data_IF_823761821359
#
_entry.id   IF_823761821359
#
_cell.length_a   1.000
_cell.length_b   1.000
_cell.length_c   1.000
_cell.angle_alpha   90.00
_cell.angle_beta   90.00
_cell.angle_gamma   90.00
#
_symmetry.space_group_name_H-M   'P 1'
#
loop_
_entity.id
_entity.type
_entity.pdbx_description
1 polymer ?
#
# COMPACT_ATOMS: atom_id res chain seq x y z
N UNK A 1 70.62 -42.94 -28.16
CA UNK A 1 69.77 -42.78 -28.76
C UNK A 1 68.82 -42.34 -27.81
N UNK A 2 69.01 -42.16 -26.39
CA UNK A 2 68.43 -41.08 -25.29
C UNK A 2 68.38 -39.67 -25.76
N UNK A 3 68.56 -39.25 -26.45
CA UNK A 3 68.59 -37.08 -26.51
C UNK A 3 67.26 -37.28 -27.43
N UNK A 4 66.94 -38.19 -28.56
CA UNK A 4 65.73 -37.67 -29.59
C UNK A 4 64.67 -38.22 -28.53
N UNK A 5 64.92 -39.21 -27.61
CA UNK A 5 63.44 -39.63 -26.60
C UNK A 5 63.00 -38.61 -25.41
N UNK A 6 64.62 -37.82 -24.87
CA UNK A 6 63.84 -36.68 -24.37
C UNK A 6 63.20 -35.76 -25.03
N UNK A 7 63.17 -35.24 -26.21
CA UNK A 7 63.01 -34.04 -27.17
C UNK A 7 61.62 -34.46 -27.46
N UNK A 8 61.37 -35.81 -28.01
CA UNK A 8 59.89 -35.93 -28.20
C UNK A 8 58.92 -36.18 -26.50
N UNK A 9 59.87 -36.53 -25.62
CA UNK A 9 58.54 -36.54 -24.66
C UNK A 9 58.84 -35.08 -23.88
N UNK A 10 59.78 -34.68 -24.18
CA UNK A 10 58.89 -32.53 -23.74
C UNK A 10 58.24 -32.29 -24.59
N UNK A 11 58.01 -32.34 -25.63
CA UNK A 11 57.21 -32.13 -27.00
C UNK A 11 55.78 -32.55 -26.55
N UNK A 12 55.56 -33.91 -26.10
CA UNK A 12 54.47 -34.82 -26.03
C UNK A 12 53.74 -34.22 -24.50
N UNK A 13 54.67 -33.68 -23.69
CA UNK A 13 54.54 -33.02 -22.57
C UNK A 13 53.48 -31.73 -22.52
N UNK A 14 54.11 -30.43 -23.34
CA UNK A 14 54.17 -29.37 -23.92
C UNK A 14 52.31 -29.40 -24.73
N UNK A 15 52.45 -30.48 -25.51
CA UNK A 15 50.85 -30.70 -26.03
C UNK A 15 50.26 -31.36 -25.48
N UNK A 16 50.49 -32.03 -24.17
CA UNK A 16 49.63 -32.31 -23.36
C UNK A 16 48.93 -31.27 -22.31
N UNK A 17 49.85 -30.41 -21.87
CA UNK A 17 49.33 -29.13 -20.89
C UNK A 17 48.76 -28.17 -22.12
N UNK A 18 48.75 -27.67 -23.52
CA UNK A 18 48.15 -26.75 -24.16
C UNK A 18 46.39 -27.56 -24.71
N UNK A 19 46.75 -28.90 -25.02
CA UNK A 19 45.21 -29.38 -24.62
C UNK A 19 44.86 -29.35 -23.12
N UNK A 20 45.27 -29.60 -22.34
CA UNK A 20 44.29 -29.57 -20.90
C UNK A 20 43.97 -28.42 -21.00
N UNK A 21 44.97 -27.03 -21.28
CA UNK A 21 44.61 -25.73 -20.84
C UNK A 21 43.71 -25.26 -22.08
N UNK A 22 42.84 -25.92 -22.97
CA UNK A 22 41.93 -25.64 -23.90
C UNK A 22 40.75 -26.25 -23.14
N UNK A 23 40.92 -27.38 -23.35
CA UNK A 23 39.49 -28.14 -22.49
C UNK A 23 39.01 -26.91 -21.71
N UNK A 24 40.18 -26.74 -20.33
CA UNK A 24 39.38 -26.15 -19.24
C UNK A 24 38.97 -24.83 -19.57
N UNK A 25 39.66 -24.22 -20.90
CA UNK A 25 38.86 -22.87 -21.05
C UNK A 25 37.59 -22.67 -21.70
N UNK A 26 37.76 -23.94 -22.67
CA UNK A 26 36.15 -24.84 -22.94
C UNK A 26 35.17 -25.03 -21.98
N UNK A 27 35.67 -25.89 -21.08
CA UNK A 27 34.48 -26.00 -19.99
C UNK A 27 34.21 -24.30 -19.03
N UNK A 28 34.97 -23.74 -18.99
CA UNK A 28 34.82 -22.07 -18.32
C UNK A 28 33.80 -21.59 -19.23
N UNK A 29 34.26 -21.85 -20.72
CA UNK A 29 33.00 -21.09 -21.42
C UNK A 29 31.25 -21.85 -21.84
N UNK A 30 31.76 -22.91 -21.65
CA UNK A 30 30.84 -23.22 -21.67
C UNK A 30 29.90 -23.63 -19.81
N UNK A 31 30.37 -22.97 -19.23
CA UNK A 31 29.55 -23.01 -17.69
C UNK A 31 29.52 -21.49 -16.99
N UNK A 32 30.45 -20.74 -17.89
CA UNK A 32 30.27 -19.04 -17.72
C UNK A 32 28.77 -18.72 -18.29
N UNK A 33 27.87 -17.90 -17.28
CA UNK A 33 26.87 -17.74 -17.28
C UNK A 33 26.29 -16.79 -19.09
N UNK A 34 25.94 -17.45 -19.98
CA UNK A 34 25.55 -16.63 -21.16
C UNK A 34 25.21 -15.13 -20.52
N UNK A 35 25.62 -13.81 -21.31
CA UNK A 35 24.95 -12.44 -20.95
C UNK A 35 23.33 -13.28 -21.40
N UNK A 36 22.82 -13.08 -20.49
CA UNK A 36 21.03 -12.85 -21.11
C UNK A 36 21.17 -11.29 -22.46
N UNK A 37 20.38 -11.85 -23.25
CA UNK A 37 19.96 -11.11 -24.69
C UNK A 37 20.11 -9.44 -23.86
N UNK A 38 20.63 -8.66 -24.61
CA UNK A 38 20.37 -7.29 -24.32
C UNK A 38 18.60 -6.94 -24.79
N UNK A 39 18.22 -7.25 -24.45
CA UNK A 39 16.67 -6.82 -25.12
C UNK A 39 15.72 -7.35 -24.05
N UNK A 40 15.80 -6.60 -22.68
CA UNK A 40 14.68 -6.28 -21.98
C UNK A 40 14.14 -4.82 -22.60
N UNK A 41 13.26 -5.25 -23.26
CA UNK A 41 12.60 -3.68 -23.99
C UNK A 41 12.31 -2.82 -22.74
N UNK A 42 13.05 -1.97 -22.52
CA UNK A 42 13.41 -0.66 -21.90
C UNK A 42 11.59 -0.17 -22.40
N UNK A 43 10.91 -0.35 -21.50
CA UNK A 43 9.55 0.61 -21.55
C UNK A 43 10.43 2.11 -21.11
N UNK A 44 9.90 2.89 -22.20
CA UNK A 44 11.35 4.33 -21.61
C UNK A 44 10.13 4.88 -20.51
N UNK A 45 10.81 5.08 -19.49
CA UNK A 45 10.49 5.55 -18.14
C UNK A 45 9.78 6.83 -18.72
N UNK A 46 8.49 7.07 -18.51
CA UNK A 46 7.78 8.44 -18.83
C UNK A 46 8.85 9.72 -18.19
N UNK A 47 9.55 10.60 -18.47
CA UNK A 47 9.80 11.22 -18.29
C UNK A 47 9.26 12.53 -17.24
N UNK A 48 7.72 12.65 -17.69
CA UNK A 48 6.78 13.12 -16.77
C UNK A 48 5.68 12.21 -15.92
N UNK A 49 5.34 12.82 -14.83
CA UNK A 49 4.52 12.59 -14.34
C UNK A 49 2.88 11.85 -14.70
N UNK A 50 3.04 10.10 -14.95
CA UNK A 50 1.27 9.94 -15.10
C UNK A 50 0.10 11.04 -14.99
N UNK A 51 -0.43 11.33 -15.37
CA UNK A 51 -2.22 12.15 -15.01
C UNK A 51 -2.60 11.36 -15.05
N UNK A 52 -3.73 10.91 -13.73
CA UNK A 52 -4.47 10.40 -13.50
C UNK A 52 -5.81 11.83 -13.15
N UNK A 53 -6.62 11.19 -14.22
CA UNK A 53 -7.98 11.72 -14.20
C UNK A 53 -8.98 12.55 -12.77
N UNK A 54 -9.00 13.12 -11.96
CA UNK A 54 -9.71 13.04 -10.98
C UNK A 54 -11.42 13.01 -11.09
N UNK A 55 -12.37 11.95 -9.89
CA UNK A 55 -13.91 11.71 -10.31
C UNK A 55 -14.22 13.26 -9.77
N UNK A 56 -15.45 13.45 -10.03
CA UNK A 56 -16.51 14.80 -9.19
C UNK A 56 -17.07 13.93 -8.01
N UNK A 57 -16.60 14.00 -6.94
CA UNK A 57 -18.07 13.99 -5.79
C UNK A 57 -18.86 15.08 -5.77
N UNK A 58 -20.41 14.49 -6.08
CA UNK A 58 -21.35 15.45 -5.59
C UNK A 58 -21.84 15.82 -4.66
N UNK A 59 -21.06 15.26 -3.33
CA UNK A 59 -21.53 14.90 -2.36
C UNK A 59 -20.45 16.60 -1.32
N UNK A 60 -21.41 17.05 -0.90
CA UNK A 60 -20.62 18.17 0.68
C UNK A 60 -21.48 17.98 1.44
N UNK A 61 -21.06 17.11 2.50
CA UNK A 61 -22.01 16.89 3.76
C UNK A 61 -21.74 17.76 4.54
N UNK A 62 -21.13 18.74 4.78
CA UNK A 62 -21.29 20.40 6.00
C UNK A 62 -21.23 20.85 5.11
N UNK A 63 -21.48 21.54 4.05
CA UNK A 63 -22.21 22.18 2.62
C UNK A 63 -21.23 23.60 3.22
N UNK A 64 -19.85 23.21 3.31
CA UNK A 64 -18.35 24.44 3.15
C UNK A 64 -17.76 24.33 2.11
N UNK A 65 -18.44 24.07 1.10
CA UNK A 65 -18.29 23.91 -0.18
C UNK A 65 -16.99 23.58 -0.75
N UNK A 66 -16.37 22.31 -0.08
CA UNK A 66 -15.70 21.51 -0.53
C UNK A 66 -16.36 20.33 -0.77
N UNK A 67 -15.62 19.03 -1.26
CA UNK A 67 -16.29 17.72 -1.94
C UNK A 67 -15.95 17.00 -0.60
N UNK A 68 -17.19 15.81 -0.06
CA UNK A 68 -16.71 15.00 0.90
C UNK A 68 -14.99 14.46 1.00
N UNK A 69 -14.61 14.21 -0.30
CA UNK A 69 -13.38 13.37 -0.93
C UNK A 69 -12.48 14.01 -0.64
N UNK A 70 -12.76 15.74 -1.18
CA UNK A 70 -11.41 16.33 -0.68
C UNK A 70 -11.02 16.86 1.04
N UNK A 71 -12.42 16.92 1.52
CA UNK A 71 -12.41 17.10 3.10
C UNK A 71 -11.48 15.76 3.80
N UNK A 72 -11.88 14.46 3.71
CA UNK A 72 -11.70 12.96 3.61
C UNK A 72 -10.11 13.82 4.14
N UNK A 73 -9.61 13.95 2.61
CA UNK A 73 -8.02 14.10 2.63
C UNK A 73 -7.59 15.38 3.16
N UNK A 74 -8.10 16.57 2.94
CA UNK A 74 -7.96 17.60 3.96
C UNK A 74 -7.73 17.36 5.67
N UNK A 75 -8.51 16.49 5.76
CA UNK A 75 -8.69 16.52 7.41
C UNK A 75 -7.11 15.50 7.83
N UNK A 76 -7.44 14.25 7.02
CA UNK A 76 -6.13 13.30 6.81
C UNK A 76 -4.57 14.13 7.10
N UNK A 77 -4.66 15.00 5.84
CA UNK A 77 -3.37 15.27 6.03
C UNK A 77 -3.51 16.46 6.70
N UNK A 78 -4.12 17.10 7.71
CA UNK A 78 -4.61 17.78 9.24
C UNK A 78 -3.85 17.12 10.26
N UNK A 79 -4.21 15.79 10.00
CA UNK A 79 -3.46 14.72 11.14
C UNK A 79 -2.42 14.23 11.32
N UNK A 80 -1.37 14.20 9.69
CA UNK A 80 -0.28 13.86 9.27
C UNK A 80 0.45 15.25 10.10
N UNK A 81 0.11 16.26 9.66
CA UNK A 81 0.90 17.64 10.25
C UNK A 81 0.97 17.96 12.25
N UNK A 82 -0.13 17.42 12.26
CA UNK A 82 -0.45 17.46 13.75
C UNK A 82 0.91 16.55 14.53
N UNK A 83 0.79 15.33 13.95
CA UNK A 83 2.11 14.33 14.35
C UNK A 83 1.77 14.26 15.50
N UNK A 84 0.63 12.96 15.64
CA UNK A 84 0.27 12.43 17.28
C UNK A 84 0.89 11.35 16.47
N UNK A 85 1.19 10.78 18.11
CA UNK A 85 2.53 10.06 18.24
C UNK A 85 1.23 8.56 18.73
N UNK A 86 2.26 7.80 17.60
CA UNK A 86 1.01 6.01 17.70
C UNK A 86 1.00 6.02 19.14
N UNK A 87 0.13 5.37 19.65
CA UNK A 87 -0.40 4.67 21.15
C UNK A 87 -2.08 3.93 20.50
N UNK A 88 -1.21 2.88 20.81
CA UNK A 88 -2.63 2.12 21.06
C UNK A 88 -3.42 1.81 22.51
N UNK A 89 -4.55 2.73 22.73
CA UNK A 89 -4.89 2.90 23.88
C UNK A 89 -6.83 2.81 23.68
N UNK A 90 -7.41 2.48 25.14
CA UNK A 90 -8.39 2.62 25.32
C UNK A 90 -8.97 3.78 25.74
N UNK A 91 -10.36 4.82 25.58
CA UNK A 91 -10.48 6.26 26.05
C UNK A 91 -11.67 5.59 26.40
N UNK A 92 -12.73 6.22 27.65
CA UNK A 92 -13.74 6.31 27.83
C UNK A 92 -14.10 7.93 27.53
N UNK A 93 -15.12 6.99 26.53
CA UNK A 93 -16.23 8.08 25.24
C UNK A 93 -15.25 8.06 24.17
N UNK A 94 -14.45 6.97 23.81
CA UNK A 94 -13.64 6.40 22.64
C UNK A 94 -12.99 7.94 21.46
N UNK A 95 -12.69 8.35 22.42
CA UNK A 95 -11.75 9.61 21.40
C UNK A 95 -10.50 10.16 22.26
N UNK A 96 -9.50 9.79 21.45
CA UNK A 96 -7.76 9.76 22.30
C UNK A 96 -8.03 11.30 21.71
N UNK A 97 -6.97 11.93 22.80
CA UNK A 97 -6.49 13.48 22.83
C UNK A 97 -5.59 13.76 21.41
N UNK A 98 -5.77 15.08 20.73
CA UNK A 98 -5.15 15.28 19.86
C UNK A 98 -3.89 15.01 19.33
N UNK A 99 -2.86 14.32 20.43
CA UNK A 99 -1.47 14.35 20.36
C UNK A 99 -1.08 12.73 20.31
N UNK A 100 -2.52 12.26 20.00
CA UNK A 100 -2.08 10.40 19.73
C UNK A 100 -3.10 10.14 19.62
N UNK A 101 -3.16 8.64 18.75
CA UNK A 101 -3.81 7.87 18.13
C UNK A 101 -3.39 6.67 17.40
N UNK A 102 -4.14 5.55 17.06
CA UNK A 102 -3.77 4.65 15.79
C UNK A 102 -4.27 5.06 14.38
N UNK A 103 -4.05 4.03 13.45
CA UNK A 103 -4.36 4.54 11.85
C UNK A 103 -5.66 4.58 11.63
N UNK A 104 -6.65 3.68 12.23
CA UNK A 104 -8.03 4.38 12.76
C UNK A 104 -8.55 5.40 13.10
N UNK A 105 -7.48 6.11 13.70
CA UNK A 105 -7.95 8.03 14.34
C UNK A 105 -7.41 8.63 13.45
N UNK A 106 -6.78 8.29 12.12
CA UNK A 106 -6.80 9.34 10.70
C UNK A 106 -8.07 8.89 10.16
N UNK A 107 -8.44 8.09 10.42
CA UNK A 107 -9.99 7.92 9.19
C UNK A 107 -11.20 9.14 9.88
N UNK A 108 -11.39 8.97 11.57
CA UNK A 108 -12.57 9.27 11.75
C UNK A 108 -12.47 10.75 12.20
N UNK A 109 -10.86 11.16 12.31
CA UNK A 109 -11.12 12.69 12.00
C UNK A 109 -11.00 13.04 10.90
N UNK A 110 -10.74 12.48 10.42
CA UNK A 110 -10.71 13.20 8.44
C UNK A 110 -12.05 12.85 8.40
N UNK A 111 -13.39 11.83 8.69
CA UNK A 111 -14.38 11.93 8.10
C UNK A 111 -14.97 12.80 8.93
N UNK A 112 -15.04 13.24 10.50
CA UNK A 112 -15.26 14.12 11.43
C UNK A 112 -15.25 15.27 10.73
N UNK A 113 -13.83 16.09 9.93
CA UNK A 113 -13.63 16.63 9.24
C UNK A 113 -14.05 17.36 8.16
N UNK A 114 -15.22 15.99 7.55
CA UNK A 114 -15.61 16.07 5.87
C UNK A 114 -17.09 16.28 6.69
N UNK A 115 -17.91 16.14 8.29
CA UNK A 115 -18.83 16.37 8.38
C UNK A 115 -19.67 14.77 8.38
N UNK A 116 -19.10 14.42 8.56
CA UNK A 116 -19.71 12.62 9.44
C UNK A 116 -18.90 12.20 10.84
N UNK A 117 -19.96 11.99 11.31
CA UNK A 117 -19.72 11.42 12.93
C UNK A 117 -19.89 10.12 12.96
N UNK A 118 -18.38 9.31 12.12
CA UNK A 118 -18.12 7.98 12.07
C UNK A 118 -18.49 7.06 13.23
N UNK A 119 -18.36 7.56 14.30
CA UNK A 119 -18.70 6.75 15.64
C UNK A 119 -20.23 6.26 16.17
N UNK A 120 -21.32 7.22 15.31
CA UNK A 120 -22.49 7.33 15.68
C UNK A 120 -23.18 6.42 14.33
N UNK A 121 -22.29 6.44 13.06
CA UNK A 121 -23.15 5.61 12.57
C UNK A 121 -22.60 4.10 12.31
N UNK A 122 -21.45 4.06 12.57
CA UNK A 122 -20.92 2.92 12.96
C UNK A 122 -21.47 1.74 14.58
N UNK A 123 -22.13 3.33 15.17
CA UNK A 123 -22.77 2.25 16.35
C UNK A 123 -24.35 2.53 16.02
N UNK A 124 -24.91 3.12 15.26
CA UNK A 124 -25.82 2.27 14.48
C UNK A 124 -26.11 1.10 13.66
N UNK A 125 -25.19 1.12 12.95
CA UNK A 125 -24.93 -0.06 11.76
C UNK A 125 -24.58 -1.26 13.16
N UNK A 126 -23.98 -1.16 13.71
CA UNK A 126 -23.65 -2.22 14.79
C UNK A 126 -25.06 -2.87 15.67
N UNK A 127 -26.08 -2.10 16.32
CA UNK A 127 -26.92 -2.31 16.87
C UNK A 127 -28.28 -2.51 16.02
N UNK A 128 -28.30 -2.06 14.97
CA UNK A 128 -29.24 -3.26 13.66
C UNK A 128 -28.84 -4.47 12.88
N UNK A 129 -27.38 -4.50 12.97
CA UNK A 129 -26.74 -5.28 12.21
C UNK A 129 -25.47 -6.26 13.51
N UNK A 130 -26.17 -6.56 14.61
CA UNK A 130 -24.83 -7.25 15.31
C UNK A 130 -23.74 -8.20 15.28
N UNK A 131 -25.29 -9.12 14.35
CA UNK A 131 -24.54 -10.38 13.48
C UNK A 131 -23.63 -10.51 12.40
N UNK A 132 -23.48 -9.37 11.48
CA UNK A 132 -22.81 -9.02 10.89
C UNK A 132 -20.78 -8.45 11.20
N UNK A 133 -20.87 -8.12 12.61
CA UNK A 133 -19.67 -7.57 13.31
C UNK A 133 -19.08 -8.78 13.84
N UNK A 134 -18.06 -9.68 13.85
CA UNK A 134 -17.42 -10.76 14.66
C UNK A 134 -16.99 -10.10 15.39
N UNK A 135 -16.09 -9.13 15.27
CA UNK A 135 -15.04 -8.57 16.18
C UNK A 135 -15.54 -7.96 17.60
N UNK A 136 -16.85 -7.62 17.77
CA UNK A 136 -18.00 -7.63 18.99
C UNK A 136 -18.16 -8.65 19.83
N UNK A 137 -17.71 -9.67 19.24
CA UNK A 137 -18.51 -10.85 19.76
C UNK A 137 -19.72 -10.85 20.80
N UNK A 138 -20.77 -10.52 20.04
CA UNK A 138 -21.87 -10.24 20.84
C UNK A 138 -22.27 -9.15 22.37
N UNK A 139 -21.26 -8.23 22.31
CA UNK A 139 -20.78 -7.14 23.05
C UNK A 139 -20.58 -6.12 22.28
N UNK A 140 -21.51 -5.22 22.09
CA UNK A 140 -20.62 -3.94 21.51
C UNK A 140 -20.04 -3.14 22.55
N UNK A 141 -19.02 -2.45 21.98
CA UNK A 141 -18.36 -1.28 22.98
C UNK A 141 -18.19 -0.32 22.13
N UNK A 142 -19.05 0.95 22.42
CA UNK A 142 -19.08 2.21 21.47
C UNK A 142 -17.61 3.23 21.78
N UNK A 143 -16.96 2.86 22.71
CA UNK A 143 -15.81 3.63 23.07
C UNK A 143 -14.73 2.89 22.06
N UNK A 144 -15.23 2.10 21.39
CA UNK A 144 -14.04 1.68 20.67
C UNK A 144 -14.25 0.48 19.47
N UNK A 145 -15.41 0.48 18.97
CA UNK A 145 -16.26 -0.38 17.76
C UNK A 145 -15.32 0.35 16.45
N UNK A 146 -16.16 2.38 16.19
CA UNK A 146 -15.63 2.33 15.51
C UNK A 146 -13.94 2.69 15.06
N UNK A 147 -12.65 2.07 15.98
CA UNK A 147 -11.54 2.42 15.78
C UNK A 147 -10.65 0.81 15.54
N UNK A 148 -11.37 -0.11 15.30
CA UNK A 148 -11.60 -1.36 15.16
C UNK A 148 -11.09 -2.10 13.81
N UNK A 149 -10.40 -1.90 12.82
CA UNK A 149 -10.41 -2.10 11.72
C UNK A 149 -11.26 -2.73 10.91
N UNK A 150 -11.57 -4.00 11.25
CA UNK A 150 -12.37 -5.39 11.00
C UNK A 150 -13.90 -4.88 11.42
N UNK A 151 -14.19 -4.16 12.23
CA UNK A 151 -15.29 -3.43 12.27
C UNK A 151 -15.82 -2.58 11.13
N UNK A 152 -14.83 -1.61 10.81
CA UNK A 152 -14.81 -0.33 9.48
C UNK A 152 -14.80 -1.05 8.07
N UNK A 153 -14.10 -2.14 7.96
CA UNK A 153 -14.18 -3.09 6.65
C UNK A 153 -15.97 -3.60 6.35
N UNK A 154 -16.60 -4.12 7.60
CA UNK A 154 -17.60 -4.56 7.86
C UNK A 154 -18.81 -3.11 7.32
N UNK A 155 -18.72 -1.61 8.20
CA UNK A 155 -19.04 -0.62 7.83
C UNK A 155 -19.06 0.02 6.26
N UNK A 156 -18.18 0.05 5.95
CA UNK A 156 -17.39 0.63 4.89
C UNK A 156 -18.13 -0.24 3.81
N UNK A 157 -18.25 -1.76 3.75
CA UNK A 157 -18.68 -2.56 2.47
C UNK A 157 -20.08 -2.29 2.28
N UNK A 158 -20.95 -1.84 4.03
CA UNK A 158 -22.03 -1.60 3.12
C UNK A 158 -22.52 0.00 3.16
N UNK A 159 -21.73 0.62 3.33
CA UNK A 159 -22.36 2.15 3.35
C UNK A 159 -21.28 3.23 2.50
N UNK A 160 -20.31 2.22 1.44
CA UNK A 160 -18.83 2.74 0.94
C UNK A 160 -19.29 1.76 -0.69
N UNK A 161 -19.03 2.63 -1.33
CA UNK A 161 -18.45 1.71 -2.79
C UNK A 161 -17.20 0.88 -2.75
N UNK A 162 -17.38 -0.29 -2.39
CA UNK A 162 -16.07 -1.08 -2.69
C UNK A 162 -15.72 -1.95 -4.08
N UNK A 163 -14.12 -1.35 -4.38
CA UNK A 163 -13.23 -1.12 -5.42
C UNK A 163 -12.59 -1.96 -5.86
N UNK A 164 -11.54 -2.09 -7.14
CA UNK A 164 -10.58 -3.17 -7.30
C UNK A 164 -9.65 -3.13 -6.13
N UNK A 165 -8.59 -4.15 -5.53
CA UNK A 165 -7.51 -4.05 -4.76
C UNK A 165 -6.82 -4.20 -6.05
N UNK A 166 -6.54 -4.50 -6.73
CA UNK A 166 -5.55 -4.31 -7.76
C UNK A 166 -5.30 -3.01 -8.08
N UNK A 167 -3.56 -2.83 -8.21
CA UNK A 167 -2.94 -1.66 -8.04
C UNK A 167 -1.91 -2.04 -9.44
N UNK A 168 -2.00 -1.38 -10.68
CA UNK A 168 -0.99 -1.21 -11.80
C UNK A 168 -0.45 -0.18 -11.84
N UNK A 169 0.85 0.19 -11.47
CA UNK A 169 1.83 1.16 -11.83
C UNK A 169 1.49 1.41 -13.37
N UNK A 170 1.29 2.80 -13.69
CA UNK A 170 1.62 3.05 -15.27
C UNK A 170 0.14 2.83 -16.16
N UNK A 171 -0.76 2.09 -15.40
CA UNK A 171 -2.11 2.30 -16.66
C UNK A 171 -3.25 2.83 -15.57
N UNK A 172 -3.71 3.73 -16.49
CA UNK A 172 -3.99 5.15 -16.18
C UNK A 172 -5.60 4.27 -16.02
N UNK A 173 -6.24 3.22 -16.50
CA UNK A 173 -7.97 3.13 -16.50
C UNK A 173 -7.89 2.49 -15.63
N UNK A 174 -6.32 1.47 -14.85
CA UNK A 174 -6.62 0.93 -13.42
C UNK A 174 -6.77 1.93 -12.23
N UNK A 175 -5.84 2.85 -12.39
CA UNK A 175 -5.25 3.71 -11.62
C UNK A 175 -6.22 5.28 -11.55
N UNK A 176 -7.20 5.49 -12.20
CA UNK A 176 -8.49 6.39 -12.04
C UNK A 176 -9.26 5.35 -11.08
N UNK A 177 -9.35 4.52 -10.76
CA UNK A 177 -10.13 3.66 -9.95
C UNK A 177 -9.52 4.01 -8.24
N UNK A 178 -8.39 4.79 -8.37
CA UNK A 178 -7.90 4.72 -7.36
C UNK A 178 -7.72 6.15 -6.83
N UNK A 179 -8.68 6.60 -6.42
CA UNK A 179 -8.74 8.34 -6.10
C UNK A 179 -8.82 8.69 -4.44
N UNK A 180 -8.11 10.08 -4.21
CA UNK A 180 -7.79 10.80 -3.03
C UNK A 180 -9.19 10.54 -2.24
N UNK A 181 -9.00 10.40 -0.97
CA UNK A 181 -10.22 10.10 -0.10
C UNK A 181 -10.68 8.63 -0.38
N UNK A 182 -10.46 7.90 -0.57
CA UNK A 182 -10.27 6.27 -0.58
C UNK A 182 -9.73 5.92 0.57
N UNK A 183 -10.86 4.90 0.95
CA UNK A 183 -10.09 4.16 1.96
C UNK A 183 -9.68 2.69 1.85
N UNK A 184 -8.75 2.24 1.94
CA UNK A 184 -7.95 1.11 1.92
C UNK A 184 -7.67 0.77 3.06
N UNK A 185 -7.84 -0.95 3.37
CA UNK A 185 -7.66 -1.97 4.04
C UNK A 185 -6.36 -2.64 4.66
N UNK A 186 -5.94 -3.39 5.40
CA UNK A 186 -4.60 -4.55 5.27
C UNK A 186 -5.08 -5.41 6.34
N UNK A 187 -4.82 -6.65 5.66
CA UNK A 187 -5.40 -7.37 6.71
C UNK A 187 -3.97 -7.90 7.58
N UNK A 188 -4.03 -9.20 8.23
CA UNK A 188 -3.02 -9.58 9.22
C UNK A 188 -1.69 -10.37 8.37
N UNK A 189 -0.42 -10.49 8.79
CA UNK A 189 -0.23 -10.09 10.48
C UNK A 189 0.14 -8.25 10.80
N UNK A 190 0.06 -7.55 10.05
CA UNK A 190 -0.16 -5.75 9.76
C UNK A 190 -1.23 -5.68 9.60
N UNK A 191 -2.39 -5.82 10.30
CA UNK A 191 -3.38 -4.98 9.77
C UNK A 191 -3.36 -3.84 10.30
N UNK A 192 -3.91 -2.75 9.27
CA UNK A 192 -4.24 -1.47 8.72
C UNK A 192 -4.96 -0.76 8.26
N UNK A 193 -5.36 0.52 8.10
CA UNK A 193 -5.86 1.09 7.74
C UNK A 193 -5.21 2.43 7.46
N UNK A 194 -5.72 3.45 6.34
CA UNK A 194 -5.49 4.36 5.31
C UNK A 194 -6.53 5.19 4.42
N UNK A 195 -6.22 6.23 4.11
CA UNK A 195 -7.12 7.20 3.39
C UNK A 195 -5.60 7.57 1.86
N UNK A 196 -6.04 7.25 1.15
CA UNK A 196 -5.49 7.47 -0.29
C UNK A 196 -4.98 8.88 -0.67
N UNK A 197 -4.07 9.47 -0.92
CA UNK A 197 -3.80 10.68 -0.71
C UNK A 197 -4.07 11.50 -2.60
N UNK A 198 -4.04 12.15 -2.61
CA UNK A 198 -3.94 12.97 -3.72
C UNK A 198 -2.41 12.84 -4.31
N UNK A 199 -1.80 12.93 -3.43
CA UNK A 199 0.38 12.69 -4.26
C UNK A 199 0.24 11.42 -4.26
N UNK A 200 0.49 11.57 -5.50
CA UNK A 200 1.20 10.34 -6.82
C UNK A 200 2.11 9.99 -6.97
N UNK A 201 3.27 8.73 -6.62
CA UNK A 201 4.15 8.85 -7.45
C UNK A 201 4.26 8.99 -9.35
N UNK A 202 5.44 8.78 -9.60
CA UNK A 202 5.73 9.29 -11.41
C UNK A 202 4.88 8.22 -11.78
N UNK A 203 5.01 6.66 -11.47
CA UNK A 203 3.82 5.92 -12.23
C UNK A 203 2.46 5.74 -12.06
N UNK A 204 2.29 7.10 -10.89
CA UNK A 204 -0.03 7.22 -11.00
C UNK A 204 0.00 6.70 -9.71
N UNK A 205 0.65 5.54 -9.06
CA UNK A 205 0.50 5.23 -8.01
C UNK A 205 0.07 6.09 -6.55
N UNK A 206 -1.09 6.17 -6.01
CA UNK A 206 -0.96 7.08 -5.19
C UNK A 206 -0.31 6.86 -3.73
N UNK A 207 0.21 7.80 -2.82
CA UNK A 207 0.38 7.77 -1.55
C UNK A 207 -0.91 7.16 -0.60
N UNK A 208 -0.71 7.28 0.56
CA UNK A 208 -1.19 7.18 1.64
C UNK A 208 -1.01 7.65 2.64
N UNK A 209 -2.40 8.49 3.83
CA UNK A 209 -2.18 9.09 4.62
C UNK A 209 -2.79 8.14 5.71
N UNK A 210 -1.30 7.78 6.97
CA UNK A 210 -1.88 6.99 7.45
C UNK A 210 -1.39 6.91 8.91
N UNK A 211 -1.73 5.92 10.08
CA UNK A 211 -0.59 6.50 11.49
C UNK A 211 -0.32 4.93 11.86
N UNK A 212 1.29 4.62 11.61
CA UNK A 212 1.75 3.58 11.81
C UNK A 212 2.96 3.46 12.74
N UNK A 213 3.37 4.47 13.32
CA UNK A 213 4.26 4.69 14.58
C UNK A 213 5.22 5.63 13.31
N UNK A 214 6.41 6.25 13.80
CA UNK A 214 6.56 6.63 15.24
C UNK A 214 5.16 8.00 15.55
N UNK A 215 4.97 8.44 13.83
CA UNK A 215 3.35 9.43 14.40
C UNK A 215 2.77 9.32 12.82
N UNK A 216 1.80 10.14 12.70
CA UNK A 216 0.85 9.87 11.16
C UNK A 216 2.01 10.82 10.33
N UNK A 217 1.85 9.66 9.44
CA UNK A 217 2.54 10.32 7.90
C UNK A 217 1.89 10.48 6.31
N UNK A 218 2.29 10.94 5.61
CA UNK A 218 2.02 10.49 4.19
C UNK A 218 3.34 9.63 3.52
N UNK A 219 3.17 8.52 2.96
CA UNK A 219 3.91 7.73 2.43
C UNK A 219 3.74 6.93 0.97
N UNK A 220 4.41 6.11 0.04
CA UNK A 220 4.61 5.63 -0.98
C UNK A 220 3.98 3.97 -0.47
N UNK A 221 3.66 4.08 0.97
CA UNK A 221 3.28 2.23 0.93
C UNK A 221 2.14 1.85 0.59
N UNK A 222 1.76 2.10 -0.44
CA UNK A 222 0.18 2.10 -0.79
C UNK A 222 0.74 -0.03 -0.92
N UNK A 223 1.66 -0.15 -1.82
CA UNK A 223 1.41 -1.49 -2.23
C UNK A 223 2.47 -1.91 -1.29
N UNK A 224 3.48 -1.37 -0.74
CA UNK A 224 4.79 -1.66 0.10
C UNK A 224 4.26 -2.03 1.55
N UNK A 225 3.16 -2.13 1.87
CA UNK A 225 2.53 -2.74 2.79
C UNK A 225 3.38 -4.40 3.56
N UNK A 226 3.14 -4.38 4.65
CA UNK A 226 3.76 -5.83 4.77
C UNK A 226 2.44 -6.80 5.13
N UNK A 227 1.47 -6.52 4.61
CA UNK A 227 -0.15 -6.95 4.85
C UNK A 227 -0.57 -6.72 3.55
N UNK A 228 -1.05 -7.63 3.04
CA UNK A 228 -2.73 -8.14 2.06
C UNK A 228 -3.84 -7.03 1.66
N UNK A 229 -3.81 -6.10 1.05
CA UNK A 229 -5.00 -5.08 0.85
C UNK A 229 -6.16 -6.19 0.89
N UNK A 230 -6.92 -5.90 1.28
CA UNK A 230 -8.64 -6.61 2.36
C UNK A 230 -9.45 -5.67 2.04
N UNK A 231 -9.31 -4.20 1.68
CA UNK A 231 -10.35 -3.84 1.27
C UNK A 231 -10.51 -2.25 0.60
N UNK A 232 -10.71 -1.48 -0.59
CA UNK A 232 -10.28 -0.80 -1.18
C UNK A 232 -11.97 0.37 -1.26
N UNK A 233 -12.56 1.66 -0.76
CA UNK A 233 -13.53 1.79 -0.40
C UNK A 233 -13.73 3.08 -0.70
N UNK A 234 -14.71 3.89 -1.97
CA UNK A 234 -14.83 5.01 -1.38
C UNK A 234 -16.49 5.55 -1.21
N UNK A 235 -15.87 6.51 -0.21
CA UNK A 235 -16.83 6.99 0.64
C UNK A 235 -17.20 8.64 0.74
N UNK A 236 -18.59 8.90 0.40
CA UNK A 236 -19.65 8.18 0.31
C UNK A 236 -20.26 7.72 -0.56
N UNK A 237 -20.98 7.17 -1.38
CA UNK A 237 -21.23 6.67 -2.33
C UNK A 237 -22.38 7.23 -3.12
N UNK A 238 -21.99 7.21 -4.40
CA UNK A 238 -22.27 8.11 -5.74
C UNK A 238 -21.88 6.84 -6.83
#
# INVERSE_FOLDING_TARGET
MDFINKVIRSRAVIISLILLGLIIWLGIKLLSPQPNSPFEELIPIPTSAIQIPNIFCPSDKDNDGVNDMEDIVKGARSEVMRKPKYLSSYYQGGFPPETEGVCTDVVWRAMRDAGYDLKTLVDKDIRENSASYPRIAGKPDPNIDFRRVPNLIVFFRKHAVELTKEIKPGDVANLYLWQAGDIVTYGYPHEHIAIVSDKRRKDGVPYILHNAGPYACETDQLQDWPSQITGHFRFPKF
#
